data_IF_084951203343
#
_entry.id   IF_084951203343
#
_cell.length_a   1.000
_cell.length_b   1.000
_cell.length_c   1.000
_cell.angle_alpha   90.00
_cell.angle_beta   90.00
_cell.angle_gamma   90.00
#
_symmetry.space_group_name_H-M   'P 1'
#
loop_
_entity.id
_entity.type
_entity.pdbx_description
1 polymer ?
#
# COMPACT_ATOMS: atom_id res chain seq x y z
N UNK A 1 -24.34 -4.43 34.04
CA UNK A 1 -23.33 -4.59 33.20
C UNK A 1 -21.72 -4.80 33.86
N UNK A 2 -21.54 -3.98 35.14
CA UNK A 2 -20.50 -3.88 35.54
C UNK A 2 -20.47 -4.87 36.61
N UNK A 3 -21.12 -5.66 37.39
CA UNK A 3 -21.43 -7.15 37.97
C UNK A 3 -21.27 -8.40 37.13
N UNK A 4 -21.52 -8.31 36.03
CA UNK A 4 -21.24 -9.46 35.08
C UNK A 4 -19.85 -9.25 34.11
N UNK A 5 -20.13 -8.18 33.81
CA UNK A 5 -18.33 -7.89 32.86
C UNK A 5 -17.43 -7.06 33.56
N UNK A 6 -17.55 -7.21 35.10
CA UNK A 6 -16.46 -6.22 35.65
C UNK A 6 -15.54 -5.32 35.03
N UNK A 7 -14.11 -4.92 35.44
CA UNK A 7 -13.63 -3.80 34.20
C UNK A 7 -13.49 -4.06 32.86
N UNK A 8 -14.19 -4.72 32.50
CA UNK A 8 -13.94 -5.37 30.80
C UNK A 8 -15.50 -4.67 30.59
N UNK A 9 -16.07 -4.12 31.09
CA UNK A 9 -17.76 -3.20 30.77
C UNK A 9 -17.50 -2.08 29.71
N UNK A 10 -17.66 -2.31 28.96
CA UNK A 10 -18.08 -0.68 27.34
C UNK A 10 -18.45 -0.10 28.49
N UNK A 11 -17.92 1.73 28.14
CA UNK A 11 -18.63 2.33 28.67
C UNK A 11 -20.24 2.82 27.86
N UNK A 12 -20.57 3.44 29.05
CA UNK A 12 -21.82 3.89 28.57
C UNK A 12 -22.66 4.30 27.84
N UNK A 13 -21.63 5.33 27.15
CA UNK A 13 -21.29 6.03 25.68
C UNK A 13 -21.66 4.69 24.67
N UNK A 14 -20.54 4.25 24.42
CA UNK A 14 -20.55 2.96 23.41
C UNK A 14 -21.67 1.94 22.97
N UNK A 15 -22.27 2.13 24.49
CA UNK A 15 -23.79 0.81 24.59
C UNK A 15 -24.33 1.50 23.70
N UNK A 16 -24.91 2.58 24.50
CA UNK A 16 -26.13 3.41 23.77
C UNK A 16 -26.08 4.02 21.86
N UNK A 17 -24.59 4.15 22.14
CA UNK A 17 -24.57 4.46 20.45
C UNK A 17 -24.71 2.71 19.24
N UNK A 18 -24.57 1.73 20.21
CA UNK A 18 -24.65 0.23 19.58
C UNK A 18 -26.57 -0.11 19.45
N UNK A 19 -26.83 0.25 20.58
CA UNK A 19 -28.21 0.47 20.70
C UNK A 19 -28.89 1.25 19.63
N UNK A 20 -28.68 2.60 19.45
CA UNK A 20 -29.17 3.38 18.45
C UNK A 20 -28.91 2.99 16.95
N UNK A 21 -27.35 2.38 16.45
CA UNK A 21 -27.45 1.54 15.26
C UNK A 21 -27.97 0.18 14.91
N UNK A 22 -28.14 -0.49 16.28
CA UNK A 22 -29.60 -2.11 15.74
C UNK A 22 -30.76 -1.18 15.56
N UNK A 23 -31.16 0.10 16.10
CA UNK A 23 -32.85 0.65 15.83
C UNK A 23 -32.84 1.01 14.61
N UNK A 24 -32.09 1.69 14.39
CA UNK A 24 -31.07 2.17 12.65
C UNK A 24 -31.18 0.91 11.68
N UNK A 25 -31.55 -0.56 11.86
CA UNK A 25 -31.41 -1.35 11.20
C UNK A 25 -30.19 -2.28 10.80
N UNK A 26 -28.96 -2.00 11.65
CA UNK A 26 -27.45 -2.55 11.82
C UNK A 26 -27.76 -3.63 12.47
N UNK A 27 -27.87 -4.78 11.87
CA UNK A 27 -27.41 -6.49 12.06
C UNK A 27 -26.11 -6.51 12.13
N UNK A 28 -25.32 -6.20 11.40
CA UNK A 28 -23.76 -6.83 11.53
C UNK A 28 -23.01 -6.30 12.42
N UNK A 29 -22.35 -6.82 13.16
CA UNK A 29 -21.51 -7.22 14.09
C UNK A 29 -20.18 -6.59 14.05
N UNK A 30 -19.29 -6.91 12.81
CA UNK A 30 -18.35 -6.64 12.41
C UNK A 30 -17.95 -4.72 12.16
N UNK A 31 -17.26 -4.41 12.47
CA UNK A 31 -16.40 -3.59 12.24
C UNK A 31 -16.82 -2.77 10.78
N UNK A 32 -17.67 -2.03 10.33
CA UNK A 32 -17.60 -1.28 9.27
C UNK A 32 -15.75 -1.01 8.70
N UNK A 33 -15.76 -1.04 7.09
CA UNK A 33 -14.09 -0.70 6.28
C UNK A 33 -13.90 0.45 7.13
N UNK A 34 -13.27 1.10 7.68
CA UNK A 34 -12.61 2.26 8.49
C UNK A 34 -12.30 2.79 7.13
N UNK A 35 -12.84 3.77 7.09
CA UNK A 35 -12.60 5.10 6.33
C UNK A 35 -11.30 6.05 6.66
N UNK A 36 -9.84 5.05 6.50
CA UNK A 36 -8.55 5.08 6.75
C UNK A 36 -8.32 6.44 5.99
N UNK A 37 -7.22 7.00 6.26
CA UNK A 37 -6.46 8.53 5.34
C UNK A 37 -6.50 8.09 4.04
N UNK A 38 -7.35 8.44 3.22
CA UNK A 38 -7.02 7.97 1.80
C UNK A 38 -5.52 8.58 1.72
N UNK A 39 -4.61 8.05 0.95
CA UNK A 39 -3.60 8.59 0.44
C UNK A 39 -3.52 9.66 -1.25
N UNK A 40 -4.52 11.13 -0.46
CA UNK A 40 -4.68 11.83 -1.13
C UNK A 40 -3.84 12.13 -1.86
N UNK A 41 -2.16 11.83 -1.60
CA UNK A 41 -1.11 11.79 -2.42
C UNK A 41 -0.79 11.01 -3.60
N UNK A 42 -1.56 10.11 -4.06
CA UNK A 42 -1.38 9.35 -5.17
C UNK A 42 -2.72 9.73 -6.28
N UNK A 43 -2.15 11.03 -6.76
CA UNK A 43 -3.27 11.16 -8.20
C UNK A 43 -2.57 10.44 -9.06
N UNK A 44 -3.70 9.93 -10.48
CA UNK A 44 -3.27 9.09 -11.18
C UNK A 44 -2.42 9.85 -11.84
N UNK A 45 -2.28 10.97 -12.13
CA UNK A 45 -0.94 11.57 -12.75
C UNK A 45 0.64 10.91 -12.21
N UNK A 46 0.40 11.31 -10.69
CA UNK A 46 1.59 10.69 -10.29
C UNK A 46 2.37 9.05 -10.63
N UNK A 47 0.87 8.61 -10.42
CA UNK A 47 0.98 7.05 -10.91
C UNK A 47 1.55 6.74 -12.14
N UNK A 48 1.14 7.35 -12.63
CA UNK A 48 1.22 7.08 -14.69
C UNK A 48 3.22 7.68 -14.66
N UNK A 49 3.16 9.05 -14.28
CA UNK A 49 4.41 9.04 -14.33
C UNK A 49 5.62 8.10 -13.14
N UNK A 50 5.17 7.67 -12.64
CA UNK A 50 5.78 6.17 -11.85
C UNK A 50 6.50 5.06 -12.61
N UNK A 51 4.95 5.14 -13.61
CA UNK A 51 5.13 3.69 -14.33
C UNK A 51 5.81 3.95 -15.42
N UNK A 52 5.74 5.07 -16.31
CA UNK A 52 6.38 5.71 -17.32
C UNK A 52 8.17 5.63 -17.16
N UNK A 53 8.60 5.61 -15.75
CA UNK A 53 9.70 6.11 -15.24
C UNK A 53 10.30 4.43 -15.40
N UNK A 54 9.43 3.80 -15.23
CA UNK A 54 9.94 2.29 -14.85
C UNK A 54 9.72 1.80 -16.05
N UNK A 55 9.12 1.86 -16.42
CA UNK A 55 9.51 1.21 -18.37
C UNK A 55 10.46 2.17 -19.45
N UNK A 56 10.89 3.02 -18.60
CA UNK A 56 12.22 3.81 -19.69
C UNK A 56 13.24 3.30 -19.04
N UNK A 57 13.43 2.77 -17.71
CA UNK A 57 14.77 2.15 -17.17
C UNK A 57 14.11 1.07 -16.06
N UNK A 58 13.87 -0.23 -16.46
CA UNK A 58 13.54 -0.97 -15.59
C UNK A 58 14.64 -1.28 -14.59
N UNK A 59 15.84 -0.18 -14.73
CA UNK A 59 16.76 -0.54 -13.07
C UNK A 59 16.56 0.48 -12.55
N UNK A 60 15.50 1.32 -12.79
CA UNK A 60 15.61 2.71 -11.68
C UNK A 60 15.35 2.18 -10.39
N UNK A 61 15.89 3.38 -9.47
CA UNK A 61 15.59 2.95 -8.16
C UNK A 61 14.59 3.73 -7.50
N UNK A 62 14.16 3.10 -6.25
CA UNK A 62 12.78 4.05 -5.70
C UNK A 62 13.32 5.54 -4.98
N UNK A 63 14.50 5.29 -4.75
CA UNK A 63 15.42 6.98 -4.53
C UNK A 63 15.48 7.66 -5.74
N UNK A 64 15.84 7.24 -7.03
CA UNK A 64 15.62 8.14 -8.29
C UNK A 64 14.32 8.76 -8.23
N UNK A 65 13.43 7.73 -8.21
CA UNK A 65 12.40 8.08 -8.47
C UNK A 65 11.67 9.03 -7.52
N UNK A 66 11.84 9.03 -6.21
CA UNK A 66 11.51 9.86 -5.03
C UNK A 66 12.29 11.28 -5.97
N UNK A 67 13.34 10.98 -6.10
CA UNK A 67 13.90 12.74 -6.43
C UNK A 67 13.33 13.84 -7.42
N UNK A 68 13.12 12.39 -8.51
CA UNK A 68 12.75 13.40 -9.96
C UNK A 68 11.19 13.70 -9.56
N UNK A 69 10.24 13.38 -9.25
CA UNK A 69 9.19 13.53 -8.70
C UNK A 69 8.85 13.96 -7.38
N UNK A 70 9.69 14.52 -6.72
CA UNK A 70 9.81 14.85 -5.55
C UNK A 70 8.88 14.52 -4.32
N UNK A 71 8.37 13.47 -4.12
CA UNK A 71 7.68 12.80 -3.81
C UNK A 71 8.63 11.31 -2.75
N UNK A 72 7.90 11.78 -1.17
CA UNK A 72 8.00 10.37 -0.59
C UNK A 72 8.84 9.31 -0.81
N UNK A 73 9.86 8.41 -1.03
CA UNK A 73 10.29 7.06 -0.85
C UNK A 73 9.09 6.16 -0.62
N UNK A 74 8.48 6.56 0.78
CA UNK A 74 7.55 5.81 1.58
C UNK A 74 6.47 5.39 0.04
N UNK A 75 6.08 6.65 -0.18
CA UNK A 75 4.68 6.42 -1.04
C UNK A 75 5.43 6.66 -2.75
N UNK A 76 6.16 6.09 -3.09
CA UNK A 76 6.97 5.17 -4.46
C UNK A 76 6.72 4.10 -3.82
N UNK A 77 7.74 3.76 -3.10
CA UNK A 77 7.66 2.24 -2.73
C UNK A 77 5.94 1.75 -2.51
N UNK A 78 4.91 2.20 -2.43
CA UNK A 78 3.22 1.84 -2.03
C UNK A 78 2.94 1.86 -3.31
N UNK A 79 2.78 3.32 -4.11
CA UNK A 79 2.54 2.83 -5.54
C UNK A 79 2.95 1.52 -6.30
N UNK A 80 4.45 1.39 -6.40
CA UNK A 80 5.15 0.42 -7.42
C UNK A 80 4.45 -0.61 -6.69
N UNK A 81 4.61 -1.33 -5.61
CA UNK A 81 3.69 -2.43 -5.00
C UNK A 81 2.05 -2.67 -4.99
N UNK A 82 1.71 -1.63 -4.17
CA UNK A 82 0.20 -1.96 -4.15
C UNK A 82 -0.98 -0.94 -5.81
N UNK A 83 0.00 0.28 -6.06
CA UNK A 83 -0.96 0.31 -7.32
C UNK A 83 -0.64 -0.55 -8.70
N UNK A 84 0.78 -0.23 -8.86
CA UNK A 84 1.22 -0.76 -10.15
C UNK A 84 1.74 -2.34 -9.96
N UNK A 85 1.69 -3.08 -9.08
CA UNK A 85 2.10 -4.31 -8.96
C UNK A 85 3.24 -5.22 -9.14
N UNK A 86 4.44 -4.06 -9.30
CA UNK A 86 5.18 -4.63 -9.78
C UNK A 86 6.49 -5.14 -8.98
N UNK A 87 7.18 -6.58 -8.83
CA UNK A 87 7.95 -6.97 -7.96
C UNK A 87 9.86 -6.61 -8.52
N UNK A 88 10.37 -6.31 -7.64
CA UNK A 88 11.95 -6.44 -8.03
C UNK A 88 12.32 -8.41 -8.62
N UNK A 89 12.91 -8.29 -9.30
CA UNK A 89 13.54 -9.18 -9.55
C UNK A 89 15.07 -9.54 -9.64
N UNK A 90 15.91 -10.36 -9.14
CA UNK A 90 17.79 -10.39 -9.67
C UNK A 90 17.94 -11.11 -10.67
N UNK A 91 18.45 -10.58 -12.04
CA UNK A 91 18.48 -11.49 -13.16
C UNK A 91 19.24 -12.30 -12.58
N UNK A 92 19.19 -13.55 -13.41
CA UNK A 92 19.96 -14.74 -13.68
C UNK A 92 21.04 -14.63 -13.90
N UNK A 93 22.34 -15.38 -13.28
CA UNK A 93 23.83 -15.22 -13.73
C UNK A 93 23.87 -16.25 -14.42
N UNK A 94 24.21 -15.65 -15.76
CA UNK A 94 24.98 -16.17 -17.38
C UNK A 94 26.32 -16.35 -17.07
N UNK A 95 26.58 -17.65 -17.83
CA UNK A 95 28.06 -18.32 -17.66
C UNK A 95 29.04 -16.88 -19.05
N UNK A 96 29.94 -16.79 -18.46
CA UNK A 96 30.68 -16.01 -19.20
C UNK A 96 31.33 -15.85 -20.87
N UNK A 97 30.77 -16.79 -21.57
CA UNK A 97 31.00 -16.63 -22.77
C UNK A 97 30.61 -16.07 -23.64
N UNK A 98 29.71 -15.46 -23.14
CA UNK A 98 28.45 -14.36 -23.83
C UNK A 98 29.34 -13.32 -23.47
N UNK A 99 30.65 -12.04 -23.05
CA UNK A 99 30.52 -10.88 -22.74
C UNK A 99 29.05 -10.09 -23.47
N UNK A 100 28.32 -10.05 -22.98
CA UNK A 100 27.95 -8.74 -22.30
C UNK A 100 26.55 -8.01 -21.35
N UNK A 101 26.56 -9.44 -20.57
CA UNK A 101 25.45 -8.67 -19.67
C UNK A 101 26.15 -8.38 -17.73
N UNK A 102 26.53 -7.59 -17.49
CA UNK A 102 27.14 -7.57 -15.75
C UNK A 102 25.62 -7.75 -15.17
N UNK A 103 26.12 -8.23 -13.88
CA UNK A 103 24.81 -8.65 -12.80
C UNK A 103 23.93 -7.54 -12.53
N UNK A 104 22.83 -7.91 -13.00
CA UNK A 104 21.63 -6.24 -13.12
C UNK A 104 20.26 -6.97 -12.13
N UNK A 105 19.25 -6.09 -11.76
CA UNK A 105 17.93 -6.31 -11.11
C UNK A 105 17.55 -5.07 -11.96
N UNK A 106 15.77 -6.30 -12.10
CA UNK A 106 15.38 -5.50 -12.64
C UNK A 106 13.83 -5.42 -12.23
N UNK A 107 12.64 -4.45 -12.74
CA UNK A 107 11.49 -4.48 -12.57
C UNK A 107 10.51 -5.68 -13.46
N UNK A 108 9.73 -6.49 -12.57
CA UNK A 108 8.86 -7.49 -13.42
C UNK A 108 7.59 -7.12 -12.79
N UNK A 109 6.64 -7.13 -13.90
CA UNK A 109 5.14 -7.83 -13.16
C UNK A 109 5.11 -8.78 -12.13
N UNK A 110 4.41 -8.45 -10.80
CA UNK A 110 4.06 -9.89 -10.34
C UNK A 110 3.11 -10.24 -10.70
#
# INVERSE_FOLDING_TARGET
>A
MKEVYGEHCLAWCTIFRWCQRYEAGRLDIKDLPRTGKAHVVTNSVTISAVDELIRQNSRITTREIAVELSISKGTVHHIIHKKLGYGKICAQWVPSICQRIRRRREWVFA
#
